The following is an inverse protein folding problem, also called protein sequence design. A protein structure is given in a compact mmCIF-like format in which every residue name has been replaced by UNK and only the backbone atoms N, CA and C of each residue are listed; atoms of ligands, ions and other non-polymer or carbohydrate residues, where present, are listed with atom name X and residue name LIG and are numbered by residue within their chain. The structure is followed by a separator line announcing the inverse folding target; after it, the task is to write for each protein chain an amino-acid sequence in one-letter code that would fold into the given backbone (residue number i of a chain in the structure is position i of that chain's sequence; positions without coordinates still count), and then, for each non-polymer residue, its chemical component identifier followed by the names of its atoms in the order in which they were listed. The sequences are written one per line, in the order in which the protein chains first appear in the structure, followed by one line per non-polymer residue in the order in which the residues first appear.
data_IF_342562655906
#
_entry.id   IF_342562655906
#
_cell.length_a   1.000
_cell.length_b   1.000
_cell.length_c   1.000
_cell.angle_alpha   90.00
_cell.angle_beta   90.00
_cell.angle_gamma   90.00
#
_symmetry.space_group_name_H-M   'P 1'
#
loop_
_entity.id
_entity.type
_entity.pdbx_description
1 polymer ?
#
# COMPACT_ATOMS: atom_id res chain seq x y z
N UNK A 1 -37.22 13.20 -43.28
CA UNK A 1 -37.15 12.70 -41.76
C UNK A 1 -36.69 11.75 -41.98
N UNK A 2 -36.88 10.20 -42.94
CA UNK A 2 -36.60 8.97 -42.77
C UNK A 2 -35.28 8.55 -42.50
N UNK A 3 -34.13 9.30 -43.60
CA UNK A 3 -32.33 9.18 -42.86
C UNK A 3 -32.23 9.76 -41.97
N UNK A 4 -32.86 10.70 -41.20
CA UNK A 4 -32.62 11.17 -39.59
C UNK A 4 -32.83 9.94 -38.58
N UNK A 5 -34.42 9.43 -38.94
CA UNK A 5 -34.57 8.29 -37.40
C UNK A 5 -33.32 6.77 -38.21
N UNK A 6 -33.24 6.77 -39.41
CA UNK A 6 -32.10 6.06 -39.59
C UNK A 6 -30.57 6.03 -38.94
N UNK A 7 -30.18 7.30 -39.05
CA UNK A 7 -28.92 7.67 -38.48
C UNK A 7 -29.33 7.75 -36.21
N UNK A 8 -30.25 8.37 -35.80
CA UNK A 8 -30.79 8.16 -34.83
C UNK A 8 -30.55 6.43 -34.16
N UNK A 9 -31.24 5.18 -35.03
CA UNK A 9 -31.65 4.29 -34.76
C UNK A 9 -29.81 3.47 -34.28
N UNK A 10 -28.96 3.94 -36.10
CA UNK A 10 -27.54 3.66 -35.96
C UNK A 10 -26.97 4.02 -35.05
N UNK A 11 -26.42 5.42 -34.34
CA UNK A 11 -26.37 5.42 -33.21
C UNK A 11 -26.43 4.85 -31.45
N UNK A 12 -27.45 5.00 -31.93
CA UNK A 12 -28.39 4.14 -30.79
C UNK A 12 -27.73 2.90 -30.45
N UNK A 13 -27.69 2.12 -31.82
CA UNK A 13 -27.62 0.36 -32.26
C UNK A 13 -25.27 0.30 -31.41
N UNK A 14 -24.96 1.47 -32.06
CA UNK A 14 -23.53 1.79 -31.70
C UNK A 14 -23.41 2.26 -30.34
N UNK A 15 -24.33 2.95 -29.61
CA UNK A 15 -24.26 2.95 -28.56
C UNK A 15 -24.02 1.89 -27.54
N UNK A 16 -25.68 1.01 -27.97
CA UNK A 16 -25.75 -0.49 -27.34
C UNK A 16 -24.29 -1.41 -27.20
N UNK A 17 -23.86 -1.31 -28.21
CA UNK A 17 -22.87 -2.62 -29.03
C UNK A 17 -21.47 -1.95 -27.99
N UNK A 18 -21.78 -0.45 -27.99
CA UNK A 18 -20.35 -0.19 -27.16
C UNK A 18 -20.32 -0.50 -26.04
N UNK A 19 -21.42 0.24 -25.10
CA UNK A 19 -22.52 -0.34 -23.69
C UNK A 19 -22.04 -1.42 -23.02
N UNK A 20 -22.00 -2.74 -24.31
CA UNK A 20 -22.36 -4.14 -24.15
C UNK A 20 -20.56 -5.29 -24.22
N UNK A 21 -19.65 -4.17 -24.33
CA UNK A 21 -18.62 -4.47 -23.86
C UNK A 21 -17.86 -4.02 -23.09
N UNK A 22 -18.28 -3.37 -21.90
CA UNK A 22 -17.91 -3.02 -20.49
C UNK A 22 -18.38 -4.20 -19.53
N UNK A 23 -17.75 -5.42 -19.82
CA UNK A 23 -17.91 -6.63 -19.77
C UNK A 23 -17.20 -6.40 -18.45
N UNK A 24 -18.63 -6.11 -17.07
CA UNK A 24 -18.19 -6.32 -15.49
C UNK A 24 -16.90 -7.52 -15.79
N UNK A 25 -15.63 -6.50 -15.31
CA UNK A 25 -14.76 -7.16 -14.97
C UNK A 25 -14.74 -7.23 -13.46
N UNK A 26 -15.68 -8.71 -13.40
CA UNK A 26 -15.75 -9.45 -12.24
C UNK A 26 -14.47 -9.87 -11.74
N UNK A 27 -13.68 -9.54 -10.52
CA UNK A 27 -12.20 -9.76 -9.86
C UNK A 27 -12.70 -11.31 -9.53
N UNK A 28 -12.97 -12.12 -10.82
CA UNK A 28 -12.82 -13.89 -10.69
C UNK A 28 -11.13 -14.42 -10.61
N UNK A 29 -10.92 -14.00 -9.68
CA UNK A 29 -9.35 -14.53 -9.55
C UNK A 29 -9.55 -16.37 -9.19
N UNK A 30 -10.07 -17.16 -10.25
CA UNK A 30 -10.14 -18.96 -10.36
C UNK A 30 -8.75 -18.89 -10.54
N UNK A 31 -8.44 -19.99 -9.38
CA UNK A 31 -7.71 -20.84 -9.15
C UNK A 31 -7.97 -22.06 -10.39
N UNK A 32 -7.92 -22.18 -11.54
CA UNK A 32 -8.43 -23.39 -12.20
C UNK A 32 -7.40 -24.59 -11.93
N UNK A 33 -7.51 -25.23 -10.69
CA UNK A 33 -7.19 -26.91 -10.78
C UNK A 33 -8.04 -27.14 -10.76
N UNK A 34 -8.10 -28.40 -11.55
CA UNK A 34 -9.29 -30.03 -11.97
C UNK A 34 -10.66 -29.50 -11.93
N UNK A 35 -11.26 -29.60 -12.65
CA UNK A 35 -12.55 -29.74 -12.59
C UNK A 35 -13.97 -30.14 -11.68
N UNK A 36 -13.60 -29.30 -10.22
CA UNK A 36 -14.32 -29.27 -9.27
C UNK A 36 -14.26 -28.04 -8.66
N UNK A 37 -15.17 -27.18 -8.74
CA UNK A 37 -14.87 -25.74 -8.68
C UNK A 37 -15.64 -25.77 -7.31
N UNK A 38 -14.52 -25.75 -6.17
CA UNK A 38 -14.50 -25.58 -4.57
C UNK A 38 -15.48 -24.03 -4.59
N UNK A 39 -16.60 -24.06 -4.05
CA UNK A 39 -17.24 -22.67 -3.68
C UNK A 39 -16.36 -22.49 -2.26
N UNK A 40 -15.68 -21.72 -2.08
CA UNK A 40 -15.11 -21.26 -1.06
C UNK A 40 -16.04 -20.15 -0.20
N UNK A 41 -16.16 -20.55 1.31
CA UNK A 41 -17.03 -20.19 2.51
C UNK A 41 -16.23 -19.29 2.70
N UNK A 42 -15.97 -17.77 2.37
CA UNK A 42 -15.26 -16.76 2.82
C UNK A 42 -14.98 -16.44 4.22
N UNK A 43 -16.97 -16.64 4.38
CA UNK A 43 -17.11 -15.93 5.94
C UNK A 43 -16.40 -17.31 7.24
N UNK A 44 -16.14 -18.73 6.71
CA UNK A 44 -15.44 -19.02 7.42
C UNK A 44 -14.08 -19.24 7.18
N UNK A 45 -13.44 -18.83 6.24
CA UNK A 45 -12.02 -18.54 5.43
C UNK A 45 -11.44 -17.77 6.45
N UNK A 46 -11.56 -16.65 6.60
CA UNK A 46 -11.36 -15.62 7.32
C UNK A 46 -11.48 -14.98 8.75
N UNK A 47 -11.30 -13.76 9.44
CA UNK A 47 -11.51 -13.86 10.38
C UNK A 47 -10.94 -12.53 10.58
N UNK A 48 -11.14 -11.57 11.25
CA UNK A 48 -10.56 -9.94 11.38
C UNK A 48 -9.39 -9.88 12.78
N UNK A 49 -9.05 -9.18 12.69
CA UNK A 49 -7.42 -8.87 13.33
C UNK A 49 -7.42 -7.41 13.67
N UNK A 50 -7.01 -7.20 15.04
CA UNK A 50 -6.51 -5.96 15.25
C UNK A 50 -5.16 -5.34 14.14
N UNK A 51 -5.68 -4.13 13.52
CA UNK A 51 -4.88 -3.44 12.89
C UNK A 51 -3.48 -3.09 12.91
N UNK A 52 -3.21 -2.52 14.61
CA UNK A 52 -2.13 -2.23 15.20
C UNK A 52 -1.82 -3.50 16.39
N UNK A 53 -0.24 -3.84 16.82
CA UNK A 53 0.28 -4.73 17.58
C UNK A 53 -0.22 -3.29 19.26
N UNK A 54 -0.28 -3.78 20.29
CA UNK A 54 -0.33 -2.79 21.43
C UNK A 54 0.65 -1.67 21.66
N UNK A 55 1.80 -2.49 21.26
CA UNK A 55 2.90 -1.76 21.58
C UNK A 55 2.90 -0.46 19.61
N UNK A 56 2.91 -1.27 18.90
CA UNK A 56 2.36 -0.66 17.72
C UNK A 56 1.34 0.66 17.70
N UNK A 57 0.44 0.68 18.34
CA UNK A 57 -1.41 1.51 18.65
C UNK A 57 -0.79 2.40 19.89
N UNK A 58 0.54 2.31 20.91
CA UNK A 58 0.56 3.28 21.93
C UNK A 58 1.98 4.29 20.93
N UNK A 59 2.67 3.74 20.62
CA UNK A 59 3.77 4.61 19.71
C UNK A 59 2.76 5.47 18.83
N UNK A 60 2.18 4.97 18.22
CA UNK A 60 1.35 5.55 17.41
C UNK A 60 0.61 7.03 17.78
N UNK A 61 0.44 6.65 18.79
CA UNK A 61 -0.79 7.51 19.66
C UNK A 61 0.09 8.80 20.15
N UNK A 62 1.45 8.44 20.18
CA UNK A 62 2.37 9.16 21.03
C UNK A 62 2.89 9.72 19.84
N UNK A 63 3.82 9.48 18.49
CA UNK A 63 4.03 10.11 17.52
C UNK A 63 2.73 11.02 16.74
N UNK A 64 1.56 10.44 16.83
CA UNK A 64 0.33 11.34 16.02
C UNK A 64 -0.04 12.52 17.39
N UNK A 65 0.10 12.65 18.85
CA UNK A 65 0.08 13.76 19.32
C UNK A 65 1.35 14.97 19.14
N UNK A 66 2.12 14.35 18.91
CA UNK A 66 3.91 15.42 18.28
C UNK A 66 3.91 15.77 16.99
N UNK A 67 3.14 15.07 16.55
CA UNK A 67 3.13 15.09 15.20
C UNK A 67 1.88 16.52 14.67
N UNK A 68 0.42 16.01 15.47
CA UNK A 68 -0.24 17.26 15.49
C UNK A 68 0.39 18.86 16.10
N UNK A 69 1.18 18.94 16.85
CA UNK A 69 1.72 19.85 17.60
C UNK A 69 2.16 20.52 16.03
N UNK A 70 3.24 19.89 14.95
CA UNK A 70 3.84 20.42 14.08
C UNK A 70 3.12 20.57 12.90
N UNK A 71 1.96 20.36 12.99
CA UNK A 71 1.16 20.16 11.90
C UNK A 71 1.23 19.04 10.70
N UNK A 72 1.66 17.99 10.99
CA UNK A 72 2.15 16.51 10.48
C UNK A 72 1.10 15.73 10.60
N UNK A 73 0.65 15.15 9.61
CA UNK A 73 -0.18 14.06 9.95
C UNK A 73 0.47 12.52 9.59
N UNK A 74 0.20 11.55 10.55
CA UNK A 74 0.38 9.96 10.39
C UNK A 74 0.03 8.96 10.13
N UNK A 75 0.19 8.45 9.10
CA UNK A 75 -0.35 7.00 8.14
C UNK A 75 0.44 6.34 9.50
N UNK A 76 -0.43 4.95 9.65
CA UNK A 76 0.57 3.69 9.98
C UNK A 76 0.41 2.89 8.72
N UNK A 77 1.31 2.07 9.09
CA UNK A 77 1.15 0.53 8.19
C UNK A 77 1.00 0.63 6.66
N UNK A 78 1.89 1.69 6.32
CA UNK A 78 1.13 2.16 4.70
C UNK A 78 2.91 1.35 4.15
N UNK A 79 2.21 0.23 2.67
CA UNK A 79 3.01 -0.07 1.83
C UNK A 79 3.69 0.10 1.03
N UNK A 80 4.64 -0.37 0.71
CA UNK A 80 6.42 0.20 0.26
C UNK A 80 6.28 0.84 -1.58
N UNK A 81 4.55 -0.16 -1.99
CA UNK A 81 4.06 0.24 -3.03
C UNK A 81 2.97 2.12 -3.00
N UNK A 82 2.26 2.29 -1.99
CA UNK A 82 1.92 3.51 -1.40
C UNK A 82 3.06 4.71 -1.79
N UNK A 83 4.03 4.22 -1.16
CA UNK A 83 5.21 5.16 -1.47
C UNK A 83 6.44 5.39 -2.59
N UNK A 84 6.63 4.33 -3.00
CA UNK A 84 7.49 4.01 -4.34
C UNK A 84 6.83 2.88 -5.00
N UNK A 85 7.42 3.11 -6.69
CA UNK A 85 7.27 1.99 -7.69
C UNK A 85 8.50 1.77 -8.46
N UNK A 86 8.68 0.66 -9.00
CA UNK A 86 10.07 0.20 -9.87
C UNK A 86 10.23 1.01 -11.08
N UNK A 87 10.45 1.56 -11.81
CA UNK A 87 10.26 2.27 -12.75
C UNK A 87 10.06 1.15 -14.09
N UNK A 88 9.28 1.81 -14.83
CA UNK A 88 8.74 0.33 -15.66
C UNK A 88 8.96 0.35 -17.16
N UNK A 89 10.07 1.12 -17.48
CA UNK A 89 11.60 0.35 -18.47
C UNK A 89 12.28 -0.46 -17.93
N UNK A 90 12.57 -0.74 -16.28
CA UNK A 90 13.21 -1.01 -15.83
C UNK A 90 13.47 -2.86 -16.17
N UNK A 91 14.55 -3.28 -16.51
CA UNK A 91 14.84 -5.00 -17.06
C UNK A 91 14.17 -5.75 -16.18
N UNK A 92 14.18 -5.47 -14.89
CA UNK A 92 13.97 -6.54 -13.67
C UNK A 92 12.91 -5.62 -13.11
N UNK A 93 11.87 -5.14 -13.55
CA UNK A 93 10.52 -4.45 -12.93
C UNK A 93 10.09 -5.22 -12.35
N UNK A 94 9.86 -6.34 -13.18
CA UNK A 94 8.58 -7.61 -12.02
C UNK A 94 9.37 -7.92 -10.44
N UNK A 95 11.14 -8.26 -10.54
CA UNK A 95 11.02 -8.62 -9.97
C UNK A 95 11.31 -7.91 -8.19
N UNK A 96 11.52 -6.66 -8.69
CA UNK A 96 11.91 -5.63 -7.84
C UNK A 96 10.18 -5.10 -7.39
N UNK A 97 9.31 -4.98 -8.12
CA UNK A 97 7.76 -5.02 -8.07
C UNK A 97 7.37 -6.01 -6.62
N UNK A 98 7.86 -7.73 -6.97
CA UNK A 98 7.41 -8.46 -6.42
C UNK A 98 8.47 -8.61 -4.89
N UNK A 99 9.35 -7.78 -4.92
CA UNK A 99 10.14 -7.71 -3.80
C UNK A 99 9.50 -6.41 -2.53
N UNK A 100 8.99 -5.98 -3.21
CA UNK A 100 8.24 -4.64 -2.68
C UNK A 100 6.97 -4.63 -1.99
N UNK A 101 5.95 -5.21 -3.03
CA UNK A 101 4.46 -5.43 -2.77
C UNK A 101 3.89 -5.43 -1.32
N UNK A 102 4.46 -6.95 -0.72
CA UNK A 102 4.26 -7.13 0.57
C UNK A 102 4.58 -6.19 1.62
N UNK A 103 5.39 -5.69 1.29
CA UNK A 103 6.31 -4.72 2.14
C UNK A 103 5.38 -3.69 2.84
N UNK A 104 5.59 -3.27 4.55
CA UNK A 104 5.12 -2.28 4.46
C UNK A 104 6.23 -1.35 5.78
N UNK A 105 6.40 0.23 5.87
CA UNK A 105 6.20 0.45 7.03
C UNK A 105 5.61 0.86 8.11
N UNK A 106 6.28 1.44 9.19
CA UNK A 106 5.09 1.17 10.69
C UNK A 106 4.85 2.66 10.69
N UNK A 107 5.00 3.67 10.15
CA UNK A 107 4.30 5.12 10.42
C UNK A 107 5.30 5.47 8.94
N UNK A 108 4.58 6.74 8.53
CA UNK A 108 4.68 7.50 7.52
C UNK A 108 4.49 9.31 8.17
N UNK A 109 5.44 9.92 8.30
CA UNK A 109 5.12 11.53 9.01
C UNK A 109 5.02 12.01 7.46
N UNK A 110 3.83 12.89 7.02
CA UNK A 110 3.44 13.54 6.25
C UNK A 110 3.28 15.10 6.11
N UNK A 111 3.89 15.95 5.81
CA UNK A 111 3.24 17.32 6.01
C UNK A 111 1.57 17.40 5.73
N UNK A 112 1.22 18.97 5.79
CA UNK A 112 -0.52 18.72 5.11
C UNK A 112 -0.84 18.41 4.26
N UNK A 113 0.13 18.27 3.05
CA UNK A 113 -0.46 18.28 1.87
C UNK A 113 0.04 16.85 1.60
N UNK A 114 -0.14 15.85 2.54
CA UNK A 114 0.14 14.14 2.39
C UNK A 114 1.44 14.24 1.70
N UNK A 115 2.80 14.95 1.62
CA UNK A 115 4.13 14.69 1.00
C UNK A 115 5.27 14.39 2.33
N UNK A 116 5.32 12.95 1.93
CA UNK A 116 6.36 12.10 2.84
C UNK A 116 7.75 13.03 3.63
N UNK A 117 7.75 13.09 4.96
CA UNK A 117 8.56 13.83 6.03
C UNK A 117 10.10 12.95 6.27
N UNK A 118 9.18 11.85 6.74
CA UNK A 118 9.71 10.66 7.46
C UNK A 118 9.37 9.52 7.33
N UNK A 119 10.03 8.58 7.16
CA UNK A 119 9.39 7.19 7.53
C UNK A 119 10.20 6.53 9.14
N UNK A 120 9.20 6.34 9.62
CA UNK A 120 9.69 5.61 11.47
C UNK A 120 9.61 4.36 11.40
N UNK A 121 10.57 3.62 11.14
CA UNK A 121 10.08 2.06 11.75
C UNK A 121 10.59 2.11 13.29
N UNK A 122 10.02 0.71 13.78
CA UNK A 122 10.07 0.91 15.54
C UNK A 122 10.84 -0.81 15.80
N UNK A 123 11.94 -0.75 16.10
CA UNK A 123 12.63 -1.98 16.61
C UNK A 123 12.00 -2.46 17.57
N UNK A 124 11.87 -4.05 17.12
CA UNK A 124 11.90 -4.80 18.08
C UNK A 124 13.02 -4.94 19.02
N UNK A 125 13.25 -5.17 19.84
CA UNK A 125 14.59 -5.25 20.73
C UNK A 125 14.62 -6.95 20.83
N UNK A 126 13.69 -7.85 20.52
CA UNK A 126 13.41 -9.46 21.04
C UNK A 126 14.05 -10.29 19.99
N UNK A 127 14.75 -9.44 18.77
CA UNK A 127 14.67 -11.01 17.48
C UNK A 127 15.94 -10.21 16.72
N UNK A 128 16.96 -10.63 17.16
CA UNK A 128 18.10 -10.98 16.89
C UNK A 128 18.57 -11.74 16.06
N UNK A 129 17.78 -11.97 14.65
CA UNK A 129 17.45 -12.67 13.61
C UNK A 129 18.48 -12.14 12.37
N UNK A 130 19.30 -12.86 11.32
CA UNK A 130 20.47 -12.34 10.67
C UNK A 130 19.28 -11.95 9.24
N UNK A 131 18.17 -13.10 9.15
CA UNK A 131 17.46 -12.71 7.95
C UNK A 131 16.43 -11.55 7.88
N UNK A 132 16.26 -11.17 9.07
CA UNK A 132 15.61 -10.06 9.30
C UNK A 132 16.08 -8.71 9.21
N UNK A 133 17.53 -8.38 9.47
CA UNK A 133 18.76 -7.79 9.13
C UNK A 133 18.71 -7.22 7.78
N UNK A 134 19.11 -8.16 7.17
CA UNK A 134 19.42 -8.62 5.73
C UNK A 134 17.82 -7.85 4.47
N UNK A 135 16.86 -8.11 5.23
CA UNK A 135 15.93 -7.76 4.76
C UNK A 135 15.38 -6.00 5.33
N UNK A 136 15.46 -5.87 6.52
CA UNK A 136 15.40 -4.62 6.59
C UNK A 136 16.58 -3.56 6.17
N UNK A 137 17.58 -4.13 5.89
CA UNK A 137 18.74 -2.75 5.02
C UNK A 137 18.74 -3.12 3.64
N UNK A 138 17.73 -4.03 3.15
CA UNK A 138 16.93 -4.07 1.69
C UNK A 138 15.89 -2.93 1.98
N UNK A 139 15.15 -2.39 2.72
CA UNK A 139 14.36 -1.53 2.58
C UNK A 139 14.52 -0.39 2.81
N UNK A 140 15.53 -0.08 3.52
CA UNK A 140 16.28 1.45 3.70
C UNK A 140 17.10 1.68 2.97
N UNK A 141 17.73 0.73 2.05
CA UNK A 141 18.59 1.02 0.62
C UNK A 141 17.61 1.41 -0.02
N UNK A 142 16.54 1.19 -0.31
CA UNK A 142 15.60 1.54 -1.12
C UNK A 142 14.53 2.84 -1.15
N UNK A 143 14.39 2.85 0.01
CA UNK A 143 13.51 4.09 0.50
C UNK A 143 14.86 5.12 1.07
N UNK A 144 15.96 5.27 1.09
CA UNK A 144 17.14 6.30 0.94
C UNK A 144 17.24 6.44 -0.42
N UNK A 145 17.51 5.75 -1.51
CA UNK A 145 18.04 5.70 -2.67
C UNK A 145 16.52 6.92 -3.43
N UNK A 146 15.54 6.73 -2.66
CA UNK A 146 14.48 7.68 -3.68
C UNK A 146 14.79 9.29 -2.85
N UNK A 147 15.30 9.25 -1.45
CA UNK A 147 15.57 10.44 -0.76
C UNK A 147 15.01 10.37 0.36
N UNK A 148 13.54 9.50 0.71
CA UNK A 148 13.43 9.41 1.90
C UNK A 148 14.15 9.12 3.40
N UNK A 149 13.88 10.29 4.21
CA UNK A 149 14.52 9.88 5.59
C UNK A 149 13.85 8.75 6.23
N UNK A 150 14.78 7.93 6.94
CA UNK A 150 14.11 6.80 7.51
C UNK A 150 14.66 6.77 9.07
N UNK A 151 13.63 6.75 10.16
CA UNK A 151 14.36 6.73 11.68
C UNK A 151 14.36 5.66 12.27
N UNK A 152 14.79 4.70 12.49
CA UNK A 152 14.36 3.31 13.20
C UNK A 152 14.93 4.14 15.13
N UNK A 153 13.98 3.43 15.64
CA UNK A 153 13.28 3.55 16.82
C UNK A 153 12.95 2.93 18.08
N UNK A 154 13.24 2.40 18.91
CA UNK A 154 12.63 1.85 20.41
C UNK A 154 10.90 2.28 20.32
N UNK A 155 11.14 3.35 20.90
CA UNK A 155 9.98 4.26 21.38
C UNK A 155 10.12 5.73 20.83
N UNK A 156 8.87 6.27 21.00
CA UNK A 156 9.15 7.88 20.44
C UNK A 156 9.23 8.89 21.81
N UNK A 157 9.91 9.43 20.86
CA UNK A 157 10.09 10.77 22.19
C UNK A 157 10.29 12.16 21.74
N UNK A 158 9.97 13.14 22.14
CA UNK A 158 10.07 14.81 21.95
C UNK A 158 10.91 14.76 20.55
N UNK A 159 11.97 14.43 20.80
CA UNK A 159 13.32 14.74 19.79
C UNK A 159 12.97 14.30 18.89
N UNK A 160 12.73 13.23 18.53
CA UNK A 160 12.50 12.44 17.52
C UNK A 160 11.85 13.37 16.45
N UNK A 161 10.91 14.46 16.23
CA UNK A 161 10.40 15.03 15.73
C UNK A 161 11.27 16.47 15.27
N UNK A 162 12.36 16.39 16.10
CA UNK A 162 12.92 17.65 15.90
C UNK A 162 14.19 17.46 14.87
N UNK A 163 14.23 16.24 14.18
CA UNK A 163 14.82 15.32 13.31
C UNK A 163 14.25 15.52 11.95
N UNK A 164 13.20 16.08 11.74
CA UNK A 164 11.99 15.85 10.86
C UNK A 164 11.65 17.46 10.25
#
# INVERSE_FOLDING_TARGET
MIVFLVIVLLVVFLYRTRCSQTKHMSDDHYVKRDDQTVEIDFASAYQSKYFLTQNELYQFKKLKELADRKGYEVCPKVRLLDLLEPKRNHRKYKTLFYKIQAKHVDFVVCDGNMRVKAIVELDDSSHNNQARKDRDGFVDLILSSVGYKIIHTQYITAELLDTI
#
